data_IF_589059179069
#
_entry.id   IF_589059179069
#
_cell.length_a   1.000
_cell.length_b   1.000
_cell.length_c   1.000
_cell.angle_alpha   90.00
_cell.angle_beta   90.00
_cell.angle_gamma   90.00
#
_symmetry.space_group_name_H-M   'P 1'
#
loop_
_entity.id
_entity.type
_entity.pdbx_description
1 polymer ?
#
# COMPACT_ATOMS: atom_id res chain seq x y z
N UNK A 1 26.09 -6.00 -11.01
CA UNK A 1 24.47 -5.87 -11.13
C UNK A 1 24.33 -5.74 -12.43
N UNK A 2 22.91 -6.43 -12.49
CA UNK A 2 22.38 -6.38 -13.96
C UNK A 2 21.65 -5.32 -14.45
N UNK A 3 21.63 -4.90 -15.55
CA UNK A 3 21.12 -3.55 -16.04
C UNK A 3 19.43 -3.74 -17.04
N UNK A 4 18.93 -4.87 -16.10
CA UNK A 4 17.55 -5.51 -17.22
C UNK A 4 16.79 -4.32 -16.34
N UNK A 5 15.95 -4.01 -16.94
CA UNK A 5 14.43 -3.37 -16.57
C UNK A 5 13.43 -3.92 -16.48
N UNK A 6 13.43 -3.18 -14.81
CA UNK A 6 12.09 -4.31 -14.26
C UNK A 6 10.85 -3.66 -14.32
N UNK A 7 9.99 -4.29 -14.46
CA UNK A 7 8.67 -3.50 -15.17
C UNK A 7 7.69 -4.39 -14.74
N UNK A 8 6.99 -3.65 -13.03
CA UNK A 8 5.45 -3.93 -12.57
C UNK A 8 4.30 -3.89 -13.82
N UNK A 9 3.51 -4.50 -13.13
CA UNK A 9 2.16 -4.81 -14.18
C UNK A 9 1.10 -4.71 -13.62
N UNK A 10 0.01 -3.72 -13.38
CA UNK A 10 -1.52 -4.36 -12.72
C UNK A 10 -2.63 -4.89 -13.95
N UNK A 11 -1.16 -6.18 -15.02
CA UNK A 11 -2.75 -6.10 -15.97
C UNK A 11 -3.67 -7.54 -15.27
N UNK A 12 -2.80 -7.90 -14.67
CA UNK A 12 -3.56 -9.29 -13.85
C UNK A 12 -3.73 -8.97 -12.28
N UNK A 13 -4.12 -8.28 -11.70
CA UNK A 13 -4.49 -7.78 -10.42
C UNK A 13 -5.13 -9.17 -9.67
N UNK A 14 -4.64 -9.69 -8.44
CA UNK A 14 -5.36 -10.43 -7.58
C UNK A 14 -6.45 -10.04 -6.86
N UNK A 15 -7.58 -10.12 -6.54
CA UNK A 15 -8.50 -10.06 -6.08
C UNK A 15 -8.88 -10.61 -4.83
N UNK A 16 -8.82 -9.47 -3.52
CA UNK A 16 -8.52 -9.83 -1.81
C UNK A 16 -9.64 -9.78 -1.78
N UNK A 17 -10.38 -10.36 -0.57
CA UNK A 17 -11.44 -10.15 -0.05
C UNK A 17 -10.97 -10.28 1.65
N UNK A 18 -12.16 -9.34 2.19
CA UNK A 18 -11.75 -8.94 3.48
C UNK A 18 -10.95 -8.30 4.06
N UNK A 19 -10.33 -7.75 3.06
CA UNK A 19 -8.80 -7.07 3.61
C UNK A 19 -8.73 -6.47 4.99
N UNK A 20 -7.66 -6.88 6.11
CA UNK A 20 -7.43 -6.59 7.60
C UNK A 20 -9.07 -6.72 8.16
N UNK A 21 -9.67 -7.67 8.31
CA UNK A 21 -11.59 -7.69 8.84
C UNK A 21 -12.03 -6.85 8.05
N UNK A 22 -12.13 -6.17 6.63
CA UNK A 22 -12.88 -4.86 6.35
C UNK A 22 -13.81 -6.25 5.49
N UNK A 23 -14.59 -6.04 4.44
CA UNK A 23 -15.62 -6.30 3.64
C UNK A 23 -15.61 -5.98 2.30
N UNK A 24 -16.13 -6.37 1.59
CA UNK A 24 -15.80 -6.45 -0.22
C UNK A 24 -14.46 -7.40 -0.94
N UNK A 25 -14.26 -6.72 -1.96
CA UNK A 25 -13.28 -7.54 -2.80
C UNK A 25 -12.81 -6.73 -3.07
N UNK A 26 -11.49 -6.20 -3.14
CA UNK A 26 -10.80 -5.14 -3.93
C UNK A 26 -9.72 -5.70 -5.00
N UNK A 27 -9.14 -4.99 -5.99
CA UNK A 27 -8.10 -5.41 -6.78
C UNK A 27 -6.74 -5.18 -6.28
N UNK A 28 -5.95 -5.90 -6.29
CA UNK A 28 -4.35 -5.78 -5.88
C UNK A 28 -3.28 -6.40 -6.76
N UNK A 29 -2.51 -5.56 -7.14
CA UNK A 29 -1.06 -5.96 -7.95
C UNK A 29 0.05 -5.65 -7.20
N UNK A 30 1.16 -6.19 -6.75
CA UNK A 30 2.22 -5.45 -6.28
C UNK A 30 3.41 -4.99 -7.72
N UNK A 31 3.62 -4.00 -7.68
CA UNK A 31 4.19 -3.55 -9.23
C UNK A 31 6.06 -3.99 -8.58
N UNK A 32 6.25 -3.77 -7.34
CA UNK A 32 7.89 -3.89 -7.16
C UNK A 32 7.97 -4.59 -6.04
N UNK A 33 8.60 -5.11 -5.58
CA UNK A 33 8.90 -5.93 -4.06
C UNK A 33 10.38 -4.98 -3.75
N UNK A 34 10.41 -5.63 -2.76
CA UNK A 34 11.80 -4.91 -1.43
C UNK A 34 12.89 -5.72 -2.08
N UNK A 35 13.04 -7.03 -2.45
CA UNK A 35 14.25 -7.90 -2.73
C UNK A 35 14.57 -7.58 -4.02
N UNK A 36 13.88 -6.12 -4.89
CA UNK A 36 14.19 -5.83 -6.50
C UNK A 36 15.31 -4.74 -6.29
N UNK A 37 15.79 -3.96 -5.31
CA UNK A 37 16.49 -2.66 -5.31
C UNK A 37 17.49 -2.80 -3.60
N UNK A 38 17.84 -1.69 -3.80
CA UNK A 38 19.02 -1.45 -2.64
C UNK A 38 18.22 -0.45 -1.29
N UNK A 39 17.39 -0.07 -1.74
CA UNK A 39 16.36 0.91 -0.51
C UNK A 39 15.75 0.17 0.02
N UNK A 40 15.42 0.69 1.17
CA UNK A 40 14.18 0.29 2.29
C UNK A 40 12.88 0.20 1.95
N UNK A 41 12.52 0.43 0.76
CA UNK A 41 11.25 0.49 0.07
C UNK A 41 11.11 -1.32 0.17
N UNK A 42 9.62 -1.61 0.61
CA UNK A 42 9.50 -3.10 1.12
C UNK A 42 8.45 -3.27 -0.22
N UNK A 43 7.56 -3.04 -0.36
CA UNK A 43 6.55 -2.84 -1.44
C UNK A 43 6.21 -1.98 -2.29
N UNK A 44 5.82 -1.67 -3.79
CA UNK A 44 5.52 -0.63 -4.09
C UNK A 44 3.94 -0.89 -5.11
N UNK A 45 2.40 -0.68 -4.82
CA UNK A 45 1.54 -1.61 -5.10
C UNK A 45 0.44 -0.08 -5.64
N UNK A 46 -0.56 -1.13 -6.23
CA UNK A 46 -1.83 -0.80 -7.38
C UNK A 46 -2.98 -1.03 -6.54
N UNK A 47 -3.71 -0.59 -5.98
CA UNK A 47 -4.83 -1.22 -5.71
C UNK A 47 -6.27 -0.61 -5.94
N UNK A 48 -7.22 -1.09 -6.13
CA UNK A 48 -8.14 -1.05 -6.62
C UNK A 48 -9.47 -1.36 -5.93
N UNK A 49 -10.41 -0.31 -4.76
CA UNK A 49 -10.92 -0.52 -3.74
C UNK A 49 -12.64 0.14 -4.79
N UNK A 50 -13.63 -1.19 -4.68
CA UNK A 50 -14.41 -0.82 -4.88
C UNK A 50 -15.94 0.15 -4.37
N UNK A 51 -16.50 0.45 -5.02
CA UNK A 51 -18.16 0.97 -3.91
C UNK A 51 -18.30 0.22 -3.19
N UNK A 52 -18.66 0.77 -1.79
CA UNK A 52 -18.82 0.30 -0.52
C UNK A 52 -17.90 -0.75 0.38
N UNK A 53 -16.43 -0.76 -0.45
CA UNK A 53 -15.50 -2.23 -0.06
C UNK A 53 -14.76 -1.08 0.90
N UNK A 54 -14.25 -2.33 2.54
CA UNK A 54 -13.81 -1.34 3.58
C UNK A 54 -12.37 -2.12 3.64
N UNK A 55 -11.40 -1.66 4.01
CA UNK A 55 -10.12 -2.04 4.15
C UNK A 55 -10.26 -1.72 5.85
N UNK A 56 -9.93 -2.93 6.19
CA UNK A 56 -10.28 -2.75 7.94
C UNK A 56 -9.29 -2.51 8.94
N UNK A 57 -9.57 -2.24 9.99
CA UNK A 57 -8.60 -1.43 10.69
C UNK A 57 -7.28 -2.11 11.48
N UNK A 58 -6.15 -1.91 11.03
CA UNK A 58 -5.30 -2.36 11.71
C UNK A 58 -3.92 -1.79 11.91
N UNK A 59 -3.16 -1.97 12.82
CA UNK A 59 -1.97 -1.29 12.92
C UNK A 59 -0.42 -1.40 12.10
N UNK A 60 0.37 -0.86 11.41
CA UNK A 60 1.79 -0.75 10.73
C UNK A 60 2.45 -0.90 12.26
N UNK A 61 3.47 -2.14 12.51
CA UNK A 61 3.94 -2.44 13.19
C UNK A 61 5.41 -2.82 12.52
N UNK A 62 5.85 -2.55 11.51
CA UNK A 62 7.08 -2.81 10.79
C UNK A 62 7.48 -1.47 9.77
N UNK A 63 6.33 -0.97 9.64
CA UNK A 63 6.73 -0.17 8.12
C UNK A 63 5.66 1.03 8.02
N UNK A 64 6.24 1.90 7.50
CA UNK A 64 5.62 3.06 6.83
C UNK A 64 4.93 2.84 5.78
N UNK A 65 3.33 3.69 5.43
CA UNK A 65 2.64 3.15 4.45
C UNK A 65 2.21 4.72 3.71
N UNK A 66 2.35 4.52 2.98
CA UNK A 66 1.52 5.72 1.88
C UNK A 66 0.88 5.64 0.85
N UNK A 67 -0.67 5.93 1.04
CA UNK A 67 -1.43 5.60 0.17
C UNK A 67 -1.82 7.41 -0.57
N UNK A 68 -1.67 7.24 -2.19
CA UNK A 68 -1.82 8.47 -3.21
C UNK A 68 -2.64 8.22 -3.82
N UNK A 69 -3.83 9.08 -3.78
CA UNK A 69 -5.14 8.69 -4.23
C UNK A 69 -5.08 9.26 -6.52
N UNK A 70 -5.35 8.07 -7.07
CA UNK A 70 -4.70 8.32 -8.58
C UNK A 70 -6.38 8.82 -8.64
N UNK A 71 -7.65 8.28 -8.53
CA UNK A 71 -8.75 8.70 -8.96
C UNK A 71 -10.00 8.06 -7.92
N UNK A 72 -10.80 8.57 -7.68
CA UNK A 72 -11.82 8.40 -6.80
C UNK A 72 -12.24 8.94 -5.52
N UNK A 73 -12.57 9.15 -4.77
CA UNK A 73 -13.38 9.33 -3.03
C UNK A 73 -13.15 8.38 -1.83
N UNK A 74 -12.60 8.32 -1.03
CA UNK A 74 -12.04 7.62 0.04
C UNK A 74 -12.55 8.45 0.94
N UNK A 75 -12.56 7.42 2.44
CA UNK A 75 -12.50 7.90 3.80
C UNK A 75 -11.40 7.14 4.47
N UNK A 76 -10.10 7.87 5.14
CA UNK A 76 -9.26 7.21 5.36
C UNK A 76 -9.07 7.80 7.09
N UNK A 77 -8.68 6.74 7.79
CA UNK A 77 -9.10 7.00 9.16
C UNK A 77 -7.89 6.64 9.56
N UNK A 78 -6.43 7.34 10.12
CA UNK A 78 -5.56 6.83 10.80
C UNK A 78 -5.53 7.72 12.64
N UNK A 79 -5.27 6.88 13.32
CA UNK A 79 -5.94 6.56 14.57
C UNK A 79 -7.52 7.10 14.98
N UNK A 80 -7.47 8.28 15.69
CA UNK A 80 -8.62 9.00 15.80
C UNK A 80 -9.15 9.80 14.75
N UNK A 81 -8.62 10.25 13.70
CA UNK A 81 -8.69 11.43 13.06
C UNK A 81 -8.91 10.30 11.49
N UNK A 82 -10.29 11.14 11.04
CA UNK A 82 -10.82 10.92 9.67
C UNK A 82 -11.07 12.15 8.75
N UNK A 83 -10.41 11.51 8.07
CA UNK A 83 -10.00 12.61 6.61
C UNK A 83 -10.74 11.57 5.43
N UNK A 84 -11.46 12.54 4.48
CA UNK A 84 -11.88 12.32 3.09
C UNK A 84 -10.48 12.54 2.22
N UNK A 85 -10.48 11.51 1.28
CA UNK A 85 -9.36 12.09 0.93
C UNK A 85 -9.76 11.75 -1.30
N UNK A 86 -8.93 12.55 -1.71
CA UNK A 86 -9.71 12.28 -3.30
C UNK A 86 -8.61 12.65 -3.84
N UNK A 87 -8.44 12.53 -5.69
CA UNK A 87 -7.46 12.58 -6.64
C UNK A 87 -6.16 13.57 -6.47
N UNK A 88 -4.95 13.34 -6.53
CA UNK A 88 -3.48 13.90 -6.57
C UNK A 88 -3.35 13.98 -4.97
N UNK A 89 -4.26 13.14 -3.82
CA UNK A 89 -3.67 13.54 -2.33
C UNK A 89 -3.21 12.26 -1.77
N UNK A 90 -2.37 12.51 -0.74
CA UNK A 90 -1.29 11.05 -0.09
C UNK A 90 -1.84 11.84 1.21
N UNK A 91 -1.79 10.13 1.85
CA UNK A 91 -1.96 9.95 3.34
C UNK A 91 -0.60 9.08 3.72
N UNK A 92 0.10 9.76 4.69
CA UNK A 92 1.08 8.38 5.30
C UNK A 92 0.52 8.23 6.57
N UNK A 93 0.65 6.83 6.93
CA UNK A 93 0.55 6.01 7.97
C UNK A 93 1.73 5.58 8.66
N UNK A 94 2.48 6.37 9.48
CA UNK A 94 3.67 5.89 10.45
C UNK A 94 3.87 4.96 11.25
N UNK A 95 5.19 4.68 11.16
CA UNK A 95 5.51 3.43 11.96
C UNK A 95 4.55 3.30 13.77
N UNK A 96 3.79 2.36 13.71
CA UNK A 96 3.14 1.99 14.65
C UNK A 96 1.81 2.50 14.48
N UNK A 97 1.38 3.74 13.70
CA UNK A 97 -0.13 3.98 13.05
C UNK A 97 -1.34 3.07 12.73
N UNK A 98 -2.19 3.35 13.67
CA UNK A 98 -3.68 2.22 12.95
C UNK A 98 -4.03 3.65 12.02
N UNK A 99 -4.63 2.61 10.84
CA UNK A 99 -5.78 2.85 9.76
C UNK A 99 -6.63 2.12 9.36
N UNK A 100 -7.52 2.58 8.76
CA UNK A 100 -8.22 2.24 8.16
C UNK A 100 -9.41 3.19 6.73
N UNK A 101 -9.76 2.42 5.86
CA UNK A 101 -9.93 3.19 4.66
C UNK A 101 -11.53 2.65 3.93
N UNK A 102 -12.09 3.57 3.14
CA UNK A 102 -13.60 2.81 2.75
C UNK A 102 -13.82 4.20 1.59
N UNK A 103 -13.92 3.15 0.30
CA UNK A 103 -14.29 4.12 -0.69
C UNK A 103 -15.88 4.69 -0.67
N UNK A 104 -15.88 5.86 -1.15
CA UNK A 104 -17.40 6.45 -0.85
C UNK A 104 -17.75 6.91 -2.19
N UNK A 105 -18.73 7.16 -2.19
CA UNK A 105 -19.57 7.71 -3.82
C UNK A 105 -19.62 5.99 -4.31
N UNK A 106 -20.05 6.56 -5.80
CA UNK A 106 -20.36 5.55 -7.08
C UNK A 106 -18.84 5.49 -7.75
N UNK A 107 -18.01 5.65 -7.36
CA UNK A 107 -16.64 5.34 -8.20
C UNK A 107 -15.88 4.25 -7.21
N UNK A 108 -15.15 3.66 -8.04
CA UNK A 108 -14.02 2.95 -7.52
C UNK A 108 -12.63 4.21 -6.95
N UNK A 109 -11.83 3.69 -6.00
CA UNK A 109 -10.85 4.16 -5.71
C UNK A 109 -9.59 3.53 -6.10
N UNK A 110 -8.91 4.21 -6.73
CA UNK A 110 -7.70 3.85 -7.37
C UNK A 110 -6.21 4.23 -6.79
N UNK A 111 -5.57 3.44 -6.06
CA UNK A 111 -4.38 3.47 -5.27
C UNK A 111 -2.56 3.36 -5.72
N UNK A 112 -2.62 4.19 -5.68
CA UNK A 112 -0.85 3.64 -5.67
C UNK A 112 -0.09 3.36 -4.22
N UNK A 113 0.46 2.17 -3.73
CA UNK A 113 0.68 2.72 -2.14
C UNK A 113 2.09 1.81 -1.99
N UNK A 114 2.95 2.61 -1.31
CA UNK A 114 4.64 2.79 -0.72
C UNK A 114 4.47 2.12 0.39
N UNK A 115 5.06 1.27 0.88
CA UNK A 115 5.49 0.86 2.19
C UNK A 115 7.05 0.56 2.10
N UNK A 116 7.35 1.16 3.53
CA UNK A 116 8.85 1.61 3.37
C UNK A 116 9.10 1.06 5.07
N UNK A 117 10.68 0.38 5.05
CA UNK A 117 10.76 0.31 6.35
C UNK A 117 11.74 1.11 7.23
N UNK A 118 11.74 1.85 7.98
CA UNK A 118 12.17 2.58 8.50
C UNK A 118 13.00 2.38 9.79
N UNK A 119 14.33 3.06 10.07
CA UNK A 119 15.55 2.60 10.74
C UNK A 119 15.07 1.50 11.93
N UNK A 120 14.28 2.20 12.74
CA UNK A 120 14.00 1.24 13.99
C UNK A 120 13.79 -0.13 13.58
N UNK A 121 12.97 -0.52 12.62
CA UNK A 121 12.94 -1.97 11.96
C UNK A 121 14.49 -2.36 11.04
N UNK A 122 14.44 -1.30 10.31
CA UNK A 122 16.32 -2.14 9.54
C UNK A 122 17.06 -2.12 10.44
N UNK A 123 17.21 -1.74 11.54
CA UNK A 123 18.28 -1.93 12.43
C UNK A 123 18.38 -3.01 13.03
N UNK A 124 17.47 -4.04 13.26
CA UNK A 124 17.55 -5.45 14.03
C UNK A 124 17.11 -6.39 12.86
N UNK A 125 16.78 -5.92 11.40
CA UNK A 125 17.18 -7.06 10.19
C UNK A 125 18.15 -6.60 9.66
N UNK A 126 18.59 -8.27 9.20
CA UNK A 126 19.28 -8.42 7.97
C UNK A 126 19.19 -7.11 7.06
N UNK A 127 21.11 -6.91 6.57
CA UNK A 127 21.41 -5.65 5.25
C UNK A 127 20.28 -6.25 4.52
N UNK A 128 19.41 -5.46 3.97
CA UNK A 128 18.42 -5.25 2.90
C UNK A 128 19.45 -4.95 1.35
N UNK A 129 19.47 -6.08 0.42
CA UNK A 129 19.97 -5.80 -0.63
C UNK A 129 19.20 -6.85 -1.79
N UNK A 130 19.06 -6.14 -3.06
CA UNK A 130 18.55 -6.85 -4.47
C UNK A 130 19.24 -8.45 -4.26
N UNK A 131 17.88 -9.22 -4.85
CA UNK A 131 18.57 -10.71 -5.11
C UNK A 131 19.44 -10.81 -5.67
N UNK A 132 20.43 -11.73 -5.80
CA UNK A 132 21.30 -11.98 -7.01
C UNK A 132 20.72 -12.95 -8.33
N UNK A 133 21.22 -12.09 -9.41
CA UNK A 133 20.88 -13.08 -10.28
C UNK A 133 21.56 -14.65 -9.87
N UNK A 134 20.46 -15.71 -10.23
CA UNK A 134 21.20 -17.07 -10.61
C UNK A 134 21.93 -16.92 -12.10
#
# INVERSE_FOLDING_TARGET
MSETVLVGSNAAPVRIHGVHGGSGALAWSRFLTGNMMWSDLDSFEHVVVPPGVVIGEHVHSRKEEVYFVVRGRGEMRVGDEVREVGPGQAVLTPLHGRHSFRTIGDEPVELIVSEMLPPPITDVLPPHRPAEEA
#
